data_IF_232874938146
#
_entry.id   IF_232874938146
#
_cell.length_a   1.000
_cell.length_b   1.000
_cell.length_c   1.000
_cell.angle_alpha   90.00
_cell.angle_beta   90.00
_cell.angle_gamma   90.00
#
_symmetry.space_group_name_H-M   'P 1'
#
loop_
_entity.id
_entity.type
_entity.pdbx_description
1 polymer ?
#
# COMPACT_ATOMS: atom_id res chain seq x y z
N UNK A 1 -33.93 8.29 8.57
CA UNK A 1 -32.82 8.32 8.07
C UNK A 1 -32.03 6.72 8.27
N UNK A 2 -32.23 5.68 7.20
CA UNK A 2 -31.86 4.57 7.91
C UNK A 2 -30.04 4.46 7.85
N UNK A 3 -29.96 4.52 9.40
CA UNK A 3 -28.97 4.12 9.83
C UNK A 3 -28.13 2.92 8.89
N UNK A 4 -27.37 2.90 8.43
CA UNK A 4 -26.45 1.69 7.89
C UNK A 4 -26.11 0.67 8.96
N UNK A 5 -26.50 -0.13 9.36
CA UNK A 5 -25.99 -1.44 10.21
C UNK A 5 -24.36 -1.45 9.77
N UNK A 6 -23.43 -1.67 10.44
CA UNK A 6 -21.72 -1.93 10.09
C UNK A 6 -21.70 -3.19 9.47
N UNK A 7 -20.79 -3.28 8.00
CA UNK A 7 -21.09 -4.46 7.84
C UNK A 7 -20.00 -5.30 8.68
N UNK A 8 -20.40 -6.56 8.79
CA UNK A 8 -19.77 -7.71 9.67
C UNK A 8 -18.74 -8.33 9.12
N UNK A 9 -18.07 -7.64 8.08
CA UNK A 9 -16.90 -8.07 7.09
C UNK A 9 -16.66 -6.95 6.03
N UNK A 10 -15.79 -7.82 5.28
CA UNK A 10 -15.50 -6.88 4.09
C UNK A 10 -16.47 -7.39 2.88
N UNK A 11 -16.20 -6.68 1.85
CA UNK A 11 -16.94 -6.90 0.83
C UNK A 11 -15.69 -7.55 -0.61
N UNK A 12 -16.11 -8.47 -1.28
CA UNK A 12 -15.39 -9.53 -1.78
C UNK A 12 -14.14 -8.32 -3.11
N UNK A 13 -14.63 -6.81 -3.34
CA UNK A 13 -13.82 -6.02 -3.94
C UNK A 13 -13.08 -5.40 -3.32
N UNK A 14 -13.13 -5.07 -1.78
CA UNK A 14 -12.48 -4.56 -1.01
C UNK A 14 -11.32 -5.50 -0.99
N UNK A 15 -11.73 -6.78 -0.35
CA UNK A 15 -10.19 -7.91 -0.43
C UNK A 15 -9.73 -8.10 -1.58
N UNK A 16 -9.87 -8.37 -2.88
CA UNK A 16 -9.21 -8.61 -4.00
C UNK A 16 -8.40 -7.29 -4.25
N UNK A 17 -8.98 -6.28 -3.81
CA UNK A 17 -8.05 -4.78 -4.60
C UNK A 17 -7.29 -4.69 -3.39
N UNK A 18 -7.17 -4.98 -1.70
CA UNK A 18 -5.80 -5.58 -0.66
C UNK A 18 -4.95 -6.39 -1.49
N UNK A 19 -5.33 -7.46 -2.00
CA UNK A 19 -4.56 -8.27 -2.43
C UNK A 19 -4.10 -8.01 -3.42
N UNK A 20 -4.20 -7.73 -4.42
CA UNK A 20 -3.91 -7.00 -5.67
C UNK A 20 -2.48 -6.47 -5.59
N UNK A 21 -3.52 -5.23 -4.71
CA UNK A 21 -2.28 -4.06 -4.36
C UNK A 21 -1.52 -4.72 -3.56
N UNK A 22 -1.68 -5.53 -2.66
CA UNK A 22 0.14 -6.01 -1.85
C UNK A 22 0.81 -7.08 -2.55
N UNK A 23 0.60 -7.83 -3.77
CA UNK A 23 1.11 -8.10 -4.81
C UNK A 23 1.98 -7.23 -5.35
N UNK A 24 0.95 -6.20 -6.08
CA UNK A 24 1.59 -5.34 -6.97
C UNK A 24 3.28 -4.42 -6.42
N UNK A 25 2.69 -4.61 -4.82
CA UNK A 25 3.89 -3.89 -3.77
C UNK A 25 5.17 -4.80 -3.72
N UNK A 26 4.35 -5.78 -3.67
CA UNK A 26 5.99 -6.84 -3.36
C UNK A 26 6.56 -6.79 -4.97
N UNK A 27 5.96 -6.88 -5.82
CA UNK A 27 6.70 -6.75 -7.22
C UNK A 27 7.40 -6.01 -7.05
N UNK A 28 7.13 -4.38 -7.20
CA UNK A 28 7.80 -3.10 -6.86
C UNK A 28 8.65 -3.17 -6.08
N UNK A 29 9.05 -3.69 -5.01
CA UNK A 29 10.23 -3.95 -4.37
C UNK A 29 11.14 -5.12 -4.55
N UNK A 30 10.70 -5.64 -5.31
CA UNK A 30 11.40 -6.68 -6.42
C UNK A 30 12.41 -6.16 -7.45
N UNK A 31 11.45 -5.41 -8.21
CA UNK A 31 12.23 -4.88 -9.60
C UNK A 31 12.69 -3.29 -9.30
N UNK A 32 12.78 -2.86 -8.72
CA UNK A 32 13.30 -1.46 -7.85
C UNK A 32 15.09 -1.37 -8.10
N UNK A 33 15.94 -2.29 -8.38
CA UNK A 33 17.24 -2.57 -8.65
C UNK A 33 17.56 -2.10 -10.21
N UNK A 34 16.61 -2.65 -10.90
CA UNK A 34 16.45 -2.02 -12.34
C UNK A 34 15.94 -0.34 -12.67
N UNK A 35 15.14 0.10 -11.62
CA UNK A 35 14.62 1.14 -11.67
C UNK A 35 15.89 2.03 -11.47
N UNK A 36 16.26 1.91 -10.51
CA UNK A 36 17.49 2.38 -9.84
C UNK A 36 18.55 2.53 -11.30
N UNK A 37 19.05 1.46 -11.73
CA UNK A 37 20.17 1.44 -12.58
C UNK A 37 19.85 2.29 -13.98
N UNK A 38 18.81 2.53 -14.06
CA UNK A 38 17.89 2.80 -15.41
C UNK A 38 17.92 4.43 -14.91
N UNK A 39 17.82 4.83 -13.79
CA UNK A 39 17.85 6.85 -13.62
C UNK A 39 18.94 6.54 -13.65
N UNK A 40 19.69 6.41 -12.63
CA UNK A 40 21.64 6.35 -12.86
C UNK A 40 22.01 6.45 -13.95
N UNK A 41 21.68 5.51 -14.98
CA UNK A 41 22.15 5.89 -16.65
C UNK A 41 21.60 6.47 -16.73
N UNK A 42 20.57 7.07 -16.86
CA UNK A 42 20.07 8.54 -17.17
C UNK A 42 20.49 10.09 -17.01
N UNK A 43 20.67 9.91 -15.82
CA UNK A 43 21.74 10.99 -14.96
C UNK A 43 23.00 11.37 -15.86
N UNK A 44 23.59 10.04 -15.60
CA UNK A 44 25.28 10.01 -15.97
C UNK A 44 25.25 10.31 -17.55
N UNK A 45 24.38 10.14 -18.48
CA UNK A 45 23.92 9.85 -19.94
C UNK A 45 24.80 8.72 -20.40
N UNK A 46 24.49 8.20 -20.04
CA UNK A 46 25.34 7.20 -20.25
C UNK A 46 24.15 5.63 -20.90
N UNK A 47 24.18 4.51 -21.25
CA UNK A 47 23.19 3.34 -21.81
C UNK A 47 23.26 2.82 -20.31
N UNK A 48 21.79 2.28 -20.29
CA UNK A 48 21.23 1.80 -19.15
C UNK A 48 20.90 -0.04 -19.64
N UNK A 49 22.54 -0.53 -19.52
CA UNK A 49 22.59 -1.62 -20.68
C UNK A 49 22.01 -3.02 -19.02
N UNK A 50 21.04 -3.91 -19.85
CA UNK A 50 20.10 -4.88 -19.13
C UNK A 50 19.03 -3.78 -17.83
N UNK A 51 19.13 -2.77 -17.45
CA UNK A 51 18.12 -2.53 -17.32
C UNK A 51 16.41 -2.03 -17.88
N UNK A 52 15.81 -2.14 -17.71
CA UNK A 52 13.98 -1.69 -18.28
C UNK A 52 13.45 -0.95 -17.27
N UNK A 53 13.06 0.21 -17.17
CA UNK A 53 12.44 1.09 -16.19
C UNK A 53 11.05 0.79 -16.06
N UNK A 54 10.41 0.35 -16.97
CA UNK A 54 9.04 0.45 -17.70
C UNK A 54 7.78 -0.63 -16.76
N UNK A 55 8.32 -1.66 -16.56
CA UNK A 55 7.65 -2.55 -15.43
C UNK A 55 7.66 -1.91 -14.15
N UNK A 56 8.43 -1.03 -13.55
CA UNK A 56 8.19 -0.10 -12.06
C UNK A 56 7.78 0.99 -12.71
N UNK A 57 7.40 1.83 -13.84
CA UNK A 57 6.43 2.81 -13.81
C UNK A 57 5.32 2.24 -14.32
N UNK A 58 4.80 1.29 -15.09
CA UNK A 58 3.59 0.81 -15.34
C UNK A 58 2.82 0.39 -14.04
N UNK A 59 3.94 -0.56 -13.36
CA UNK A 59 3.25 -1.64 -12.30
C UNK A 59 2.75 -0.05 -11.22
N UNK A 60 3.39 1.01 -10.86
CA UNK A 60 3.71 1.76 -9.85
C UNK A 60 2.25 3.02 -10.61
N UNK A 61 2.11 2.97 -11.64
CA UNK A 61 0.71 3.30 -12.00
C UNK A 61 -0.05 3.23 -11.89
N UNK A 62 0.04 1.54 -12.19
CA UNK A 62 -1.47 0.84 -12.04
C UNK A 62 -1.90 0.94 -9.87
N UNK A 63 -0.63 0.84 -9.62
CA UNK A 63 -0.89 0.73 -7.68
C UNK A 63 -1.59 1.65 -7.81
N UNK A 64 -0.98 3.40 -8.02
CA UNK A 64 -1.93 4.57 -7.66
C UNK A 64 -3.21 4.44 -8.04
N UNK A 65 -3.43 4.05 -9.03
CA UNK A 65 -5.04 4.04 -9.56
C UNK A 65 -5.86 3.01 -8.94
N UNK A 66 -5.62 1.56 -8.44
CA UNK A 66 -6.26 0.89 -7.85
C UNK A 66 -6.02 0.96 -6.33
N UNK A 67 -5.22 2.08 -5.67
CA UNK A 67 -5.81 2.58 -4.64
C UNK A 67 -6.40 3.75 -4.43
N UNK A 68 -6.84 4.36 -5.29
CA UNK A 68 -7.89 5.37 -5.14
C UNK A 68 -8.72 4.71 -5.41
N UNK A 69 -8.91 3.48 -6.35
CA UNK A 69 -10.68 3.12 -6.33
C UNK A 69 -10.65 2.54 -5.18
N UNK A 70 -10.04 1.86 -4.43
CA UNK A 70 -9.82 1.34 -2.88
C UNK A 70 -10.47 2.01 -1.84
N UNK A 71 -9.63 3.26 -1.68
CA UNK A 71 -10.18 4.52 -1.08
C UNK A 71 -11.81 4.60 -1.07
N UNK A 72 -11.76 5.00 -2.67
CA UNK A 72 -13.00 5.43 -3.11
C UNK A 72 -14.07 4.08 -2.43
N UNK A 73 -13.93 3.35 -2.48
CA UNK A 73 -14.81 2.11 -2.17
C UNK A 73 -14.84 2.07 -0.22
N UNK A 74 -13.75 1.84 0.11
CA UNK A 74 -13.56 2.12 1.61
C UNK A 74 -14.12 3.54 2.04
N UNK A 75 -14.24 4.58 1.76
CA UNK A 75 -15.19 5.89 1.78
C UNK A 75 -16.35 5.28 1.82
N UNK A 76 -16.80 4.82 0.67
CA UNK A 76 -18.44 4.23 0.56
C UNK A 76 -19.13 3.42 1.46
N UNK A 77 -18.04 2.24 1.54
CA UNK A 77 -18.33 0.87 2.01
C UNK A 77 -18.06 1.14 3.70
N UNK A 78 -17.50 1.89 3.76
CA UNK A 78 -16.67 1.88 5.01
C UNK A 78 -15.96 0.67 5.87
N UNK A 79 -16.08 0.60 7.04
CA UNK A 79 -14.89 -0.97 7.63
C UNK A 79 -15.82 -1.23 8.54
N UNK A 80 -15.78 -2.59 8.79
CA UNK A 80 -16.11 -3.28 9.66
C UNK A 80 -15.13 -3.14 10.89
N UNK A 81 -16.38 -2.95 12.20
CA UNK A 81 -15.74 -2.31 13.33
C UNK A 81 -14.70 -2.97 13.95
N UNK A 82 -14.16 -2.69 14.79
CA UNK A 82 -12.55 -3.30 15.62
C UNK A 82 -13.36 -4.35 16.69
N UNK A 83 -12.52 -5.16 17.06
CA UNK A 83 -12.84 -6.52 17.71
C UNK A 83 -13.16 -5.88 19.22
N UNK A 84 -14.49 -6.31 19.57
CA UNK A 84 -14.85 -6.07 20.82
C UNK A 84 -13.69 -6.52 21.98
N UNK A 85 -13.85 -5.83 23.39
CA UNK A 85 -13.22 -6.43 24.11
C UNK A 85 -11.99 -5.88 24.31
N UNK A 86 -10.78 -5.36 23.39
CA UNK A 86 -9.69 -4.96 23.53
C UNK A 86 -9.75 -3.63 23.65
N UNK A 87 -8.11 -3.04 24.53
CA UNK A 87 -8.24 -1.31 24.39
C UNK A 87 -8.46 -0.71 23.53
N UNK A 88 -8.81 0.22 23.51
CA UNK A 88 -9.22 1.53 21.91
C UNK A 88 -8.28 1.58 21.46
N UNK A 89 -7.03 2.00 22.13
CA UNK A 89 -5.57 2.38 21.49
C UNK A 89 -5.30 1.41 20.07
N UNK A 90 -6.07 0.06 20.20
CA UNK A 90 -5.68 -0.78 19.41
C UNK A 90 -6.42 -0.20 17.79
N UNK A 91 -7.58 0.35 18.25
CA UNK A 91 -8.26 0.58 16.59
C UNK A 91 -7.82 2.23 16.67
N UNK A 92 -7.17 2.98 17.45
CA UNK A 92 -6.39 3.99 17.02
C UNK A 92 -5.28 4.04 16.43
N UNK A 93 -4.18 3.33 16.94
CA UNK A 93 -2.96 2.79 15.89
C UNK A 93 -3.08 1.76 14.40
N UNK A 94 -4.23 1.22 14.91
CA UNK A 94 -4.64 0.51 13.31
C UNK A 94 -5.08 1.56 12.40
N UNK A 95 -5.75 2.74 13.43
CA UNK A 95 -6.42 3.80 11.45
C UNK A 95 -5.34 4.44 11.73
N UNK A 96 -4.51 5.02 12.29
CA UNK A 96 -3.02 5.89 11.68
C UNK A 96 -2.40 5.19 10.67
N UNK A 97 -1.68 3.82 11.01
CA UNK A 97 -0.95 2.70 10.38
C UNK A 97 -1.43 2.16 8.91
N UNK A 98 -2.93 2.65 8.92
CA UNK A 98 -3.76 2.45 7.49
C UNK A 98 -3.61 3.70 6.86
N UNK A 99 -3.87 4.91 7.68
CA UNK A 99 -4.21 6.21 6.80
C UNK A 99 -2.79 6.18 6.47
N UNK A 100 -1.44 6.27 7.36
CA UNK A 100 0.05 6.42 6.51
C UNK A 100 0.46 5.39 5.17
N UNK A 101 -0.17 4.50 5.32
CA UNK A 101 0.20 3.25 4.38
C UNK A 101 -0.81 4.15 3.20
N UNK A 102 -1.85 4.40 3.39
CA UNK A 102 -2.76 5.35 2.01
C UNK A 102 -1.90 6.57 1.63
N UNK A 103 -1.31 7.03 2.54
CA UNK A 103 -0.89 8.37 1.98
C UNK A 103 0.55 8.01 1.28
N UNK A 104 1.27 6.94 1.92
CA UNK A 104 2.21 6.36 1.27
C UNK A 104 1.81 5.76 -0.52
N UNK A 105 0.96 4.74 -0.13
CA UNK A 105 0.42 4.42 -2.19
C UNK A 105 0.01 5.01 -2.76
N UNK A 106 -0.09 6.75 -2.32
CA UNK A 106 -0.28 8.10 -3.65
C UNK A 106 1.04 8.60 -3.47
N UNK A 107 1.75 8.67 -2.44
CA UNK A 107 3.11 9.62 -2.58
C UNK A 107 4.50 8.97 -3.06
N UNK A 108 4.26 7.74 -2.83
CA UNK A 108 5.62 6.81 -3.99
C UNK A 108 5.01 7.31 -5.47
N UNK A 109 4.26 6.79 -5.99
CA UNK A 109 3.84 6.42 -7.36
C UNK A 109 4.15 8.20 -7.44
N UNK A 110 3.20 8.89 -7.01
CA UNK A 110 3.37 11.00 -7.57
C UNK A 110 4.68 11.19 -7.71
N UNK A 111 5.23 10.52 -6.52
CA UNK A 111 7.24 11.08 -6.33
C UNK A 111 7.76 10.06 -7.91
N UNK A 112 7.72 8.94 -7.95
CA UNK A 112 8.26 8.57 -8.94
C UNK A 112 7.93 9.13 -10.73
N UNK A 113 6.44 9.32 -10.79
CA UNK A 113 6.39 9.65 -11.91
C UNK A 113 7.16 11.41 -11.95
N UNK A 114 7.08 11.67 -10.89
CA UNK A 114 7.55 13.06 -10.71
C UNK A 114 9.32 13.53 -11.35
N UNK A 115 9.65 12.32 -10.64
CA UNK A 115 11.32 12.04 -10.93
C UNK A 115 11.58 11.44 -12.43
N UNK A 116 10.43 11.11 -12.56
CA UNK A 116 10.75 10.22 -14.38
C UNK A 116 10.64 11.02 -14.75
N UNK A 117 9.46 12.01 -14.94
CA UNK A 117 9.21 12.99 -16.02
C UNK A 117 9.19 13.81 -16.07
N UNK A 118 9.68 14.98 -14.89
CA UNK A 118 10.13 15.56 -14.19
C UNK A 118 11.72 15.85 -14.75
N UNK A 119 12.31 14.77 -14.69
CA UNK A 119 13.59 15.08 -14.16
C UNK A 119 14.30 15.37 -12.88
N UNK A 120 13.22 15.07 -12.21
CA UNK A 120 13.78 16.00 -10.79
C UNK A 120 14.33 14.97 -9.64
N UNK A 121 15.56 15.32 -9.19
CA UNK A 121 16.66 14.29 -8.76
C UNK A 121 15.74 14.28 -6.98
N UNK A 122 15.73 15.12 -6.67
CA UNK A 122 15.72 15.00 -5.42
C UNK A 122 13.71 14.46 -5.14
N UNK A 123 13.03 14.30 -6.13
CA UNK A 123 11.76 13.82 -6.26
C UNK A 123 12.44 12.06 -6.24
N UNK A 124 13.50 11.58 -7.09
CA UNK A 124 14.00 10.29 -6.98
C UNK A 124 14.69 9.84 -5.61
N UNK A 125 15.51 10.65 -5.01
CA UNK A 125 16.28 10.36 -3.95
C UNK A 125 14.84 10.07 -3.12
N UNK A 126 13.73 10.92 -2.79
CA UNK A 126 13.05 10.75 -1.32
C UNK A 126 11.72 9.19 -1.62
N UNK A 127 11.53 9.39 -3.38
CA UNK A 127 11.10 8.29 -3.65
C UNK A 127 11.40 6.73 -3.44
N UNK A 128 13.19 6.69 -3.56
CA UNK A 128 13.66 5.39 -3.89
C UNK A 128 14.55 5.53 -2.20
N UNK A 129 14.36 6.13 -1.23
CA UNK A 129 15.18 6.68 -0.23
C UNK A 129 14.13 6.19 0.73
N UNK A 130 13.77 7.36 1.72
CA UNK A 130 13.08 7.65 2.49
C UNK A 130 11.05 7.17 2.66
N UNK A 131 10.92 7.08 1.40
CA UNK A 131 9.17 6.91 1.04
C UNK A 131 9.10 5.23 1.08
N UNK A 132 10.16 4.74 0.69
CA UNK A 132 10.19 2.81 0.34
C UNK A 132 10.29 2.94 1.89
N UNK A 133 11.45 3.08 2.37
CA UNK A 133 11.68 2.48 3.63
C UNK A 133 10.72 2.48 4.61
N UNK A 134 10.05 3.77 4.95
CA UNK A 134 8.48 4.04 5.16
C UNK A 134 7.73 3.01 5.07
N UNK A 135 7.90 2.71 3.75
CA UNK A 135 6.52 1.72 3.48
C UNK A 135 6.71 0.50 3.81
N UNK A 136 8.49 0.26 3.82
CA UNK A 136 8.53 -1.25 4.41
C UNK A 136 8.06 -1.22 5.49
N UNK A 137 8.45 -0.90 6.44
CA UNK A 137 8.58 -0.18 8.01
C UNK A 137 7.30 -0.83 8.28
N UNK A 138 5.81 0.29 7.74
CA UNK A 138 4.81 0.27 8.44
C UNK A 138 3.85 -1.19 7.45
N UNK A 139 4.51 -1.71 6.39
CA UNK A 139 3.43 -2.40 5.66
C UNK A 139 3.99 -4.41 6.68
N UNK A 140 5.68 -4.28 7.25
CA UNK A 140 5.97 -5.11 8.76
C UNK A 140 5.57 -4.87 9.66
N UNK A 141 5.13 -3.83 9.77
CA UNK A 141 4.12 -3.05 11.69
C UNK A 141 2.50 -3.41 11.59
N UNK A 142 2.24 -3.53 9.90
CA UNK A 142 1.21 -4.11 9.21
C UNK A 142 0.42 -5.60 9.57
N UNK A 143 1.77 -5.82 9.20
CA UNK A 143 1.59 -7.81 9.04
C UNK A 143 1.79 -8.23 10.49
N UNK A 144 2.91 -7.90 11.34
CA UNK A 144 2.88 -8.08 12.63
C UNK A 144 1.90 -7.54 13.59
N UNK A 145 1.29 -6.48 13.68
CA UNK A 145 -0.28 -6.68 14.17
C UNK A 145 -1.32 -6.96 13.73
N UNK A 146 -1.48 -7.38 12.34
CA UNK A 146 -2.42 -8.58 12.04
C UNK A 146 -2.25 -9.64 12.68
N UNK A 147 -0.86 -10.53 12.52
CA UNK A 147 -0.54 -11.69 13.04
C UNK A 147 -0.87 -11.68 15.10
N UNK A 148 -0.48 -10.73 15.53
CA UNK A 148 -0.51 -10.41 17.13
C UNK A 148 -2.12 -10.79 16.87
N UNK A 149 -2.58 -9.97 16.36
CA UNK A 149 -4.29 -9.92 16.25
C UNK A 149 -5.03 -11.32 16.16
N UNK A 150 -4.48 -11.83 15.02
CA UNK A 150 -4.57 -13.35 14.80
C UNK A 150 -4.03 -14.45 15.91
N UNK A 151 -2.97 -14.81 16.21
CA UNK A 151 -2.60 -15.39 17.05
C UNK A 151 -2.21 -15.58 18.81
N UNK A 152 -2.22 -14.52 19.04
CA UNK A 152 -2.30 -13.92 20.37
C UNK A 152 -3.83 -13.10 20.96
N UNK A 153 -4.11 -12.42 20.09
CA UNK A 153 -5.63 -11.62 20.68
C UNK A 153 -6.69 -12.56 20.07
N UNK A 154 -6.24 -13.71 19.55
CA UNK A 154 -7.42 -14.18 19.19
C UNK A 154 -8.57 -14.04 18.48
N UNK A 155 -8.41 -12.43 17.44
CA UNK A 155 -9.81 -11.49 17.23
C UNK A 155 -10.04 -12.26 16.01
N UNK A 156 -9.76 -12.78 15.40
CA UNK A 156 -10.46 -13.28 13.60
C UNK A 156 -9.87 -12.43 12.75
N UNK A 157 -9.68 -11.18 13.18
CA UNK A 157 -9.56 -9.71 11.98
C UNK A 157 -8.62 -10.24 10.73
N UNK A 158 -7.88 -11.33 10.79
CA UNK A 158 -7.28 -11.30 9.21
C UNK A 158 -8.18 -12.53 8.60
N UNK A 159 -9.03 -13.56 8.72
CA UNK A 159 -10.32 -13.87 8.38
C UNK A 159 -10.74 -13.34 7.79
N UNK A 160 -11.23 -11.81 8.32
CA UNK A 160 -11.75 -10.79 7.39
C UNK A 160 -11.63 -10.23 6.41
N UNK A 161 -9.92 -10.42 6.02
CA UNK A 161 -9.94 -10.20 4.45
C UNK A 161 -9.60 -11.10 3.88
N UNK A 162 -9.42 -12.68 4.23
CA UNK A 162 -9.73 -14.13 3.36
C UNK A 162 -10.58 -14.25 3.18
N UNK A 163 -11.89 -13.85 3.50
CA UNK A 163 -13.33 -14.68 3.35
C UNK A 163 -14.34 -12.88 3.00
N UNK A 164 -15.07 -12.79 1.91
CA UNK A 164 -16.17 -11.88 2.44
C UNK A 164 -16.99 -12.13 3.19
N UNK A 165 -17.81 -11.08 3.73
CA UNK A 165 -19.09 -11.36 4.28
C UNK A 165 -20.52 -11.54 3.32
N UNK A 166 -20.71 -12.41 3.64
CA UNK A 166 -22.37 -13.56 3.14
C UNK A 166 -23.58 -12.62 2.93
#
# INVERSE_FOLDING_TARGET
MSVSTPSAGYSRAQIILHWVIAALILFQLLVHESMEMAWDARMEGGPAEGANPLPHIIVGSAILILAAIRLIIRLRNGAPPHPAGQPAIFGVLANIVHGLIYVLLFALPISGLVAWFGGIENAADVHGGPLRLALIALVLIHIAAALVQQFVLRSGILLRMMKPES
#
